data_IF_595602783879
#
_entry.id   IF_595602783879
#
_cell.length_a   1.000
_cell.length_b   1.000
_cell.length_c   1.000
_cell.angle_alpha   90.00
_cell.angle_beta   90.00
_cell.angle_gamma   90.00
#
_symmetry.space_group_name_H-M   'P 1'
#
loop_
_entity.id
_entity.type
_entity.pdbx_description
1 polymer ?
#
# COMPACT_ATOMS: atom_id res chain seq x y z
N UNK A 1 1.76 -10.51 -2.29
CA UNK A 1 2.43 -11.07 -1.15
C UNK A 1 1.69 -12.06 -0.51
N UNK A 2 0.50 -11.88 -0.12
CA UNK A 2 0.09 -13.14 0.68
C UNK A 2 -0.42 -14.86 0.62
N UNK A 3 0.46 -15.04 -1.27
CA UNK A 3 0.50 -16.15 -1.94
C UNK A 3 1.50 -16.25 -2.90
N UNK A 4 2.46 -15.72 -1.91
CA UNK A 4 4.28 -15.76 -2.82
C UNK A 4 4.50 -17.11 -2.68
N UNK A 5 4.31 -18.13 -1.87
CA UNK A 5 4.57 -19.61 -2.29
C UNK A 5 4.03 -20.37 -3.79
N UNK A 6 2.82 -19.90 -3.91
CA UNK A 6 1.94 -20.51 -4.80
C UNK A 6 2.63 -19.50 -6.34
N UNK A 7 3.02 -18.43 -6.15
CA UNK A 7 3.65 -17.48 -7.44
C UNK A 7 5.06 -17.86 -7.54
N UNK A 8 5.62 -18.77 -6.68
CA UNK A 8 7.15 -19.60 -6.74
C UNK A 8 6.91 -20.81 -7.63
N UNK A 9 5.85 -21.94 -6.82
CA UNK A 9 5.48 -23.21 -7.64
C UNK A 9 4.91 -23.16 -9.50
N UNK A 10 4.46 -21.93 -9.68
CA UNK A 10 4.36 -21.72 -10.73
C UNK A 10 4.98 -20.86 -11.75
N UNK A 11 6.38 -20.67 -11.09
CA UNK A 11 7.31 -20.35 -12.02
C UNK A 11 7.02 -19.19 -12.57
N UNK A 12 6.14 -18.26 -12.00
CA UNK A 12 6.07 -16.77 -11.86
C UNK A 12 7.12 -15.78 -11.59
N UNK A 13 8.02 -16.35 -10.14
CA UNK A 13 8.88 -15.85 -9.84
C UNK A 13 10.04 -16.72 -9.26
N UNK A 14 11.36 -16.40 -9.88
CA UNK A 14 12.40 -17.24 -9.47
C UNK A 14 13.08 -16.45 -8.19
N UNK A 15 12.52 -16.81 -7.41
CA UNK A 15 13.49 -16.50 -6.24
C UNK A 15 14.58 -16.65 -5.88
N UNK A 16 15.51 -17.06 -6.64
CA UNK A 16 17.12 -16.92 -6.75
C UNK A 16 17.43 -15.98 -7.25
N UNK A 17 16.94 -16.09 -8.87
CA UNK A 17 17.34 -15.16 -9.91
C UNK A 17 16.82 -13.33 -8.98
N UNK A 18 15.57 -12.97 -8.84
CA UNK A 18 14.76 -11.85 -8.21
C UNK A 18 15.91 -11.53 -6.92
N UNK A 19 16.22 -12.73 -6.46
CA UNK A 19 16.94 -12.15 -4.70
C UNK A 19 18.31 -11.58 -5.02
N UNK A 20 19.47 -12.39 -6.10
CA UNK A 20 20.68 -11.51 -6.59
C UNK A 20 20.30 -10.68 -7.29
N UNK A 21 18.64 -10.53 -7.79
CA UNK A 21 19.19 -8.89 -8.61
C UNK A 21 18.96 -8.57 -7.17
N UNK A 22 17.97 -7.80 -6.32
CA UNK A 22 18.53 -7.05 -5.36
C UNK A 22 19.31 -7.26 -4.55
N UNK A 23 20.12 -8.15 -4.41
CA UNK A 23 21.33 -8.00 -3.70
C UNK A 23 22.79 -8.69 -4.64
N UNK A 24 23.22 -7.87 -5.25
CA UNK A 24 24.18 -8.26 -6.24
C UNK A 24 25.42 -8.78 -6.02
N UNK A 25 25.34 -8.28 -4.36
CA UNK A 25 27.22 -8.62 -3.47
C UNK A 25 26.44 -9.72 -2.61
N UNK A 26 25.55 -10.21 -2.78
CA UNK A 26 25.30 -11.67 -1.61
C UNK A 26 25.67 -12.61 -2.55
N UNK A 27 26.18 -13.41 -1.81
CA UNK A 27 26.42 -14.87 -1.99
C UNK A 27 25.45 -15.61 -2.61
N UNK A 28 24.57 -16.18 -3.44
CA UNK A 28 23.22 -16.74 -4.03
C UNK A 28 23.13 -18.00 -3.42
N UNK A 29 21.42 -18.26 -3.35
CA UNK A 29 21.35 -18.93 -2.42
C UNK A 29 21.11 -20.39 -3.78
N UNK A 30 21.69 -21.31 -3.21
CA UNK A 30 21.60 -22.58 -4.07
C UNK A 30 20.14 -23.66 -3.64
N UNK A 31 19.62 -22.93 -2.15
CA UNK A 31 18.37 -23.61 -2.31
C UNK A 31 17.07 -22.45 -2.84
N UNK A 32 16.03 -22.80 -3.52
CA UNK A 32 14.60 -21.96 -3.83
C UNK A 32 14.17 -22.07 -2.34
N UNK A 33 13.57 -22.23 -1.70
CA UNK A 33 13.23 -22.79 -0.33
C UNK A 33 13.80 -21.46 0.32
N UNK A 34 15.27 -21.39 0.18
CA UNK A 34 15.81 -20.49 1.33
C UNK A 34 15.89 -19.18 0.39
N UNK A 35 15.94 -18.82 -0.73
CA UNK A 35 15.80 -17.37 -1.39
C UNK A 35 14.14 -17.18 -1.32
N UNK A 36 13.29 -18.20 -1.31
CA UNK A 36 11.94 -18.10 -1.41
C UNK A 36 12.13 -16.89 0.00
N UNK A 37 12.74 -17.39 1.42
CA UNK A 37 12.06 -17.01 2.57
C UNK A 37 12.96 -15.40 2.92
N UNK A 38 14.01 -14.98 2.57
CA UNK A 38 15.01 -14.54 2.15
C UNK A 38 14.14 -12.86 1.32
N UNK A 39 13.79 -13.42 -0.02
CA UNK A 39 12.80 -12.76 -0.92
C UNK A 39 11.24 -12.12 -0.01
N UNK A 40 10.93 -12.74 0.31
CA UNK A 40 9.79 -12.94 1.16
C UNK A 40 9.83 -11.54 2.67
N UNK A 41 10.78 -11.79 3.30
CA UNK A 41 11.17 -11.10 4.57
C UNK A 41 11.45 -9.94 3.64
N UNK A 42 12.34 -9.55 2.63
CA UNK A 42 12.80 -8.73 2.03
C UNK A 42 11.36 -7.73 1.65
N UNK A 43 10.60 -8.13 0.61
CA UNK A 43 9.15 -7.14 0.96
C UNK A 43 8.34 -7.16 1.72
N UNK A 44 7.95 -7.76 2.64
CA UNK A 44 7.55 -7.34 3.87
C UNK A 44 8.43 -6.50 4.83
N UNK A 45 9.46 -5.90 4.78
CA UNK A 45 10.32 -4.97 5.22
C UNK A 45 10.15 -3.76 4.15
N UNK A 46 10.18 -3.99 2.91
CA UNK A 46 9.62 -2.87 1.97
C UNK A 46 8.70 -1.92 1.79
N UNK A 47 7.36 -3.15 2.15
CA UNK A 47 5.83 -2.89 2.18
C UNK A 47 5.28 -1.49 3.44
N UNK A 48 6.59 -1.73 4.19
CA UNK A 48 6.37 -0.53 5.37
C UNK A 48 7.42 0.31 5.25
N UNK A 49 8.35 0.47 4.56
CA UNK A 49 9.00 1.69 3.88
C UNK A 49 8.46 3.26 3.78
N UNK A 50 8.41 4.27 3.89
CA UNK A 50 8.33 5.42 3.64
C UNK A 50 8.35 5.76 2.17
N UNK A 51 7.81 6.03 1.56
CA UNK A 51 8.05 6.98 -0.20
C UNK A 51 9.12 7.90 0.45
N UNK A 52 9.52 8.63 0.94
CA UNK A 52 10.30 9.68 1.48
C UNK A 52 11.92 9.03 1.34
N UNK A 53 11.57 7.65 2.16
CA UNK A 53 13.01 7.09 2.56
C UNK A 53 13.51 6.43 1.05
N UNK A 54 15.73 7.33 1.39
CA UNK A 54 15.98 6.54 -0.24
C UNK A 54 16.52 5.07 -0.08
N UNK A 55 15.99 4.22 -1.01
CA UNK A 55 16.64 3.04 -1.23
C UNK A 55 17.41 2.88 -2.30
N UNK A 56 18.26 1.68 -2.42
CA UNK A 56 19.54 1.56 -3.43
C UNK A 56 18.49 1.28 -4.62
N UNK A 57 19.52 1.72 -5.67
CA UNK A 57 18.48 1.79 -7.25
C UNK A 57 17.93 0.10 -7.51
N UNK A 58 18.70 -1.01 -6.53
CA UNK A 58 18.40 -2.66 -7.09
C UNK A 58 16.69 -2.59 -6.10
N UNK A 59 17.26 -2.09 -5.30
CA UNK A 59 15.76 -2.37 -4.37
C UNK A 59 14.20 -1.37 -5.03
N UNK A 60 14.69 -0.82 -6.03
CA UNK A 60 12.91 -0.39 -6.92
C UNK A 60 12.13 -0.86 -7.30
N UNK A 61 10.82 -0.89 -6.92
CA UNK A 61 9.83 -1.72 -7.41
C UNK A 61 10.22 -1.77 -9.23
N UNK A 62 9.47 -3.18 -9.22
CA UNK A 62 9.77 -4.17 -10.34
C UNK A 62 8.72 -4.73 -11.11
N UNK A 63 8.60 -5.26 -11.71
CA UNK A 63 7.52 -6.33 -12.48
C UNK A 63 6.76 -7.61 -11.46
N UNK A 64 7.51 -7.77 -10.50
CA UNK A 64 6.63 -8.56 -9.40
C UNK A 64 6.22 -7.80 -8.57
N UNK A 65 6.04 -6.41 -8.31
CA UNK A 65 5.70 -5.35 -7.32
C UNK A 65 4.28 -4.79 -8.19
N UNK A 66 4.79 -4.53 -9.43
CA UNK A 66 3.70 -4.16 -10.49
C UNK A 66 2.90 -5.18 -10.58
N UNK A 67 3.17 -6.36 -10.52
CA UNK A 67 2.03 -7.50 -11.01
C UNK A 67 1.02 -7.73 -10.26
N UNK A 68 2.03 -7.54 -8.64
CA UNK A 68 1.49 -7.72 -7.39
C UNK A 68 0.59 -6.35 -6.94
N UNK A 69 0.30 -5.36 -7.54
CA UNK A 69 0.06 -4.20 -7.12
C UNK A 69 -1.56 -3.99 -8.41
N UNK A 70 -1.51 -4.78 -9.63
CA UNK A 70 -2.48 -4.35 -10.07
C UNK A 70 -3.51 -5.80 -10.01
N UNK A 71 -3.06 -6.56 -9.01
CA UNK A 71 -4.07 -7.47 -8.50
C UNK A 71 -4.72 -6.48 -7.58
N UNK A 72 -4.01 -6.28 -6.46
CA UNK A 72 -4.30 -5.57 -5.53
C UNK A 72 -5.96 -4.22 -5.82
N UNK A 73 -4.92 -3.68 -6.70
CA UNK A 73 -5.66 -2.15 -6.82
C UNK A 73 -7.11 -3.10 -7.95
N UNK A 74 -7.28 -4.04 -8.77
CA UNK A 74 -8.05 -5.02 -8.92
C UNK A 74 -8.32 -4.11 -10.55
N UNK A 75 -7.44 -3.63 -10.71
CA UNK A 75 -7.28 -2.78 -12.30
C UNK A 75 -5.23 -2.99 -13.01
N UNK A 76 -5.77 -2.35 -13.94
CA UNK A 76 -4.47 -2.77 -14.80
C UNK A 76 -3.39 -1.44 -14.61
N UNK A 77 -2.30 -2.00 -14.70
CA UNK A 77 -0.92 -0.83 -14.81
C UNK A 77 -0.52 -0.64 -15.80
N UNK A 78 -0.20 0.02 -16.80
CA UNK A 78 0.66 0.75 -17.74
C UNK A 78 1.58 1.07 -17.29
N UNK A 79 2.64 0.72 -17.74
CA UNK A 79 3.99 1.44 -17.89
C UNK A 79 4.16 1.77 -19.26
N UNK A 80 4.76 2.97 -19.23
CA UNK A 80 5.86 3.10 -20.67
C UNK A 80 6.92 3.39 -20.40
N UNK A 81 7.95 2.12 -20.62
CA UNK A 81 9.04 1.79 -20.66
C UNK A 81 9.86 2.98 -21.62
N UNK A 82 10.52 3.86 -21.26
CA UNK A 82 11.11 4.91 -21.95
C UNK A 82 12.84 4.49 -22.15
N UNK A 83 13.00 4.51 -23.42
CA UNK A 83 14.79 3.91 -23.67
C UNK A 83 15.51 5.82 -23.56
N UNK A 84 16.76 5.63 -23.77
CA UNK A 84 17.67 6.32 -23.55
C UNK A 84 17.27 7.38 -25.00
N UNK A 85 16.54 6.42 -25.92
CA UNK A 85 16.04 8.05 -27.17
C UNK A 85 15.10 8.02 -27.29
N UNK A 86 13.92 8.14 -26.08
CA UNK A 86 12.73 8.74 -26.26
C UNK A 86 11.75 7.76 -26.46
N UNK A 87 12.63 6.98 -27.06
CA UNK A 87 11.42 5.67 -27.49
C UNK A 87 10.88 5.11 -26.44
N UNK A 88 9.47 4.91 -26.31
CA UNK A 88 8.58 4.88 -25.24
C UNK A 88 7.93 3.07 -26.06
N UNK A 89 8.15 2.13 -24.91
CA UNK A 89 7.22 1.12 -25.15
C UNK A 89 6.48 0.66 -24.03
N UNK A 90 4.97 -0.13 -24.57
CA UNK A 90 4.22 -0.10 -23.24
C UNK A 90 4.23 -1.41 -23.22
N UNK A 91 4.40 -1.44 -21.49
CA UNK A 91 3.93 -2.77 -20.82
C UNK A 91 2.80 -2.72 -19.97
N UNK A 92 2.14 -4.00 -20.37
CA UNK A 92 0.77 -3.98 -19.08
C UNK A 92 0.47 -5.06 -18.15
N UNK A 93 0.37 -4.46 -16.58
CA UNK A 93 0.48 -5.62 -15.67
C UNK A 93 -1.02 -5.84 -15.31
N UNK A 94 -1.22 -6.83 -15.41
CA UNK A 94 -2.79 -7.92 -15.37
C UNK A 94 -2.69 -8.82 -14.07
N UNK A 95 -3.67 -9.19 -14.39
CA UNK A 95 -3.90 -10.88 -13.48
C UNK A 95 -4.86 -11.61 -13.81
N UNK A 96 -4.89 -12.84 -13.47
CA UNK A 96 -5.85 -13.78 -13.84
C UNK A 96 -5.82 -15.12 -12.75
N UNK A 97 -6.68 -16.27 -13.22
CA UNK A 97 -6.40 -17.10 -12.48
C UNK A 97 -5.64 -18.10 -13.33
N UNK A 98 -4.70 -19.04 -12.55
CA UNK A 98 -3.58 -20.23 -12.79
C UNK A 98 -4.28 -21.04 -12.27
N UNK A 99 -4.46 -22.26 -13.19
CA UNK A 99 -4.83 -23.54 -12.30
C UNK A 99 -3.38 -24.38 -12.19
N UNK A 100 -3.31 -24.54 -11.18
CA UNK A 100 -2.85 -25.57 -10.01
C UNK A 100 -2.08 -26.74 -10.60
N UNK A 101 -1.25 -27.83 -10.60
CA UNK A 101 -1.27 -29.00 -10.48
C UNK A 101 -1.80 -30.02 -9.58
N UNK A 102 -2.65 -29.39 -8.63
CA UNK A 102 -3.45 -30.27 -7.59
C UNK A 102 -4.62 -29.98 -8.03
N UNK A 103 -5.11 -29.62 -9.22
CA UNK A 103 -6.24 -28.73 -9.21
C UNK A 103 -7.00 -27.62 -9.20
N UNK A 104 -6.10 -26.71 -8.14
CA UNK A 104 -7.00 -25.55 -7.76
C UNK A 104 -6.54 -24.48 -8.51
N UNK A 105 -7.47 -23.44 -8.26
CA UNK A 105 -7.35 -22.30 -8.72
C UNK A 105 -6.37 -21.25 -7.92
N UNK A 106 -5.68 -20.65 -9.05
CA UNK A 106 -4.61 -19.42 -8.29
C UNK A 106 -4.89 -18.05 -8.79
N UNK A 107 -5.25 -17.27 -8.07
CA UNK A 107 -5.16 -15.89 -8.90
C UNK A 107 -3.72 -15.22 -8.49
N UNK A 108 -3.14 -14.56 -9.60
CA UNK A 108 -1.80 -13.81 -9.80
C UNK A 108 -1.66 -13.18 -10.63
N UNK A 109 -1.06 -11.80 -10.38
CA UNK A 109 -0.24 -10.44 -11.24
C UNK A 109 0.69 -11.76 -12.27
N UNK A 110 0.07 -10.76 -13.24
CA UNK A 110 1.26 -10.93 -15.05
C UNK A 110 1.47 -9.76 -15.70
N UNK A 111 2.96 -9.64 -16.25
CA UNK A 111 3.62 -8.84 -17.06
C UNK A 111 3.03 -9.17 -18.42
N UNK A 112 2.24 -8.09 -19.35
CA UNK A 112 2.66 -8.62 -20.95
C UNK A 112 3.22 -6.76 -21.65
N UNK A 113 4.41 -7.61 -22.49
CA UNK A 113 4.94 -6.43 -22.88
C UNK A 113 4.11 -6.25 -24.87
N UNK A 114 3.47 -5.28 -25.28
CA UNK A 114 2.84 -4.64 -26.07
C UNK A 114 3.63 -4.47 -27.38
N UNK A 115 3.66 -5.23 -28.00
CA UNK A 115 3.69 -4.14 -29.70
C UNK A 115 3.16 -2.92 -29.45
N UNK A 116 4.33 -2.23 -30.56
CA UNK A 116 3.29 -0.60 -30.78
C UNK A 116 2.10 -0.59 -31.54
N UNK A 117 1.70 -2.08 -32.30
CA UNK A 117 0.44 -1.91 -33.21
C UNK A 117 -0.78 -2.49 -32.03
N UNK A 118 -0.28 -3.79 -31.02
CA UNK A 118 -1.40 -3.78 -29.71
C UNK A 118 -1.53 -3.06 -28.96
N UNK A 119 -0.41 -1.79 -28.76
CA UNK A 119 -0.49 -0.37 -27.73
C UNK A 119 -1.63 0.19 -28.19
N UNK A 120 -1.08 0.77 -29.16
CA UNK A 120 -2.30 1.57 -30.09
C UNK A 120 -3.53 0.89 -30.03
N UNK A 121 -3.66 0.00 -30.35
CA UNK A 121 -5.27 -0.64 -30.73
C UNK A 121 -5.69 -0.98 -29.07
N UNK A 122 -4.63 -1.27 -27.55
CA UNK A 122 -5.06 -0.84 -26.48
C UNK A 122 -5.83 0.55 -25.87
N UNK A 123 -4.60 1.42 -26.40
CA UNK A 123 -4.98 2.98 -25.82
C UNK A 123 -6.04 3.61 -26.95
N UNK A 124 -6.47 3.01 -28.15
CA UNK A 124 -7.96 3.45 -28.41
C UNK A 124 -8.91 2.88 -28.12
N UNK A 125 -8.86 1.59 -27.74
CA UNK A 125 -10.21 0.87 -27.41
C UNK A 125 -10.60 1.64 -25.75
N UNK A 126 -9.50 1.87 -25.15
CA UNK A 126 -9.47 2.63 -24.07
C UNK A 126 -10.07 3.93 -23.88
N UNK A 127 -9.73 4.83 -24.59
CA UNK A 127 -10.25 6.31 -25.40
C UNK A 127 -11.55 5.93 -25.95
N UNK A 128 -11.90 5.37 -26.71
CA UNK A 128 -13.13 5.09 -27.41
C UNK A 128 -14.55 4.59 -26.28
N UNK A 129 -13.68 4.22 -25.62
CA UNK A 129 -14.72 3.54 -24.10
C UNK A 129 -14.46 4.83 -22.95
N UNK A 130 -13.86 5.40 -22.84
CA UNK A 130 -13.16 6.72 -21.76
C UNK A 130 -12.83 6.03 -20.36
N UNK A 131 -11.76 4.96 -20.70
CA UNK A 131 -11.35 4.27 -19.69
C UNK A 131 -9.67 4.86 -19.41
N UNK A 132 -9.49 5.32 -18.25
CA UNK A 132 -7.77 5.75 -18.18
C UNK A 132 -7.53 4.41 -17.27
N UNK A 133 -6.68 3.64 -17.21
CA UNK A 133 -6.26 3.33 -16.62
C UNK A 133 -4.54 3.84 -15.62
N UNK A 134 -4.23 2.68 -14.98
CA UNK A 134 -3.14 3.07 -13.95
C UNK A 134 -1.79 3.66 -15.08
N UNK A 135 -1.68 4.64 -15.02
CA UNK A 135 -0.34 4.84 -15.90
C UNK A 135 0.76 5.66 -15.00
N UNK A 136 2.20 4.90 -15.78
CA UNK A 136 3.19 5.38 -14.90
C UNK A 136 4.26 5.44 -15.91
N UNK A 137 5.24 6.03 -16.20
CA UNK A 137 6.34 6.62 -16.85
C UNK A 137 7.77 5.65 -16.24
N UNK A 138 8.36 4.70 -16.84
CA UNK A 138 9.82 4.45 -16.40
C UNK A 138 10.90 4.47 -17.16
N UNK A 139 11.56 5.96 -16.99
CA UNK A 139 12.70 6.17 -17.46
C UNK A 139 14.11 5.70 -17.02
N UNK A 140 14.32 4.78 -17.79
CA UNK A 140 15.66 3.48 -17.38
C UNK A 140 16.80 4.80 -17.06
N UNK A 141 17.17 5.50 -17.44
CA UNK A 141 18.12 6.10 -16.86
C UNK A 141 18.25 6.98 -15.74
N UNK A 142 16.82 7.58 -15.42
CA UNK A 142 16.48 8.09 -13.99
C UNK A 142 15.99 6.87 -13.17
N UNK A 143 16.13 5.42 -13.33
CA UNK A 143 15.45 4.56 -13.25
C UNK A 143 14.27 4.24 -12.45
N UNK A 144 13.59 5.72 -12.20
CA UNK A 144 12.27 5.96 -11.57
C UNK A 144 10.98 5.81 -12.38
N UNK A 145 10.02 5.74 -11.69
CA UNK A 145 8.52 5.72 -11.89
C UNK A 145 8.06 7.30 -11.49
N UNK A 146 7.26 7.55 -12.69
CA UNK A 146 6.23 8.79 -12.78
C UNK A 146 5.07 8.27 -12.72
N UNK A 147 4.60 8.70 -12.20
CA UNK A 147 2.48 8.64 -12.00
C UNK A 147 2.19 9.50 -13.06
N UNK A 148 0.92 9.06 -13.87
CA UNK A 148 0.96 10.02 -15.18
C UNK A 148 -0.65 10.68 -14.11
N UNK A 149 -0.84 11.95 -14.00
CA UNK A 149 -2.22 12.60 -13.57
C UNK A 149 -3.07 13.27 -14.72
N UNK A 150 -4.20 12.92 -14.65
CA UNK A 150 -5.08 13.34 -15.76
C UNK A 150 -5.99 13.95 -15.44
N UNK A 151 -6.12 14.75 -14.54
CA UNK A 151 -6.77 15.96 -14.24
C UNK A 151 -8.24 15.85 -14.12
N UNK A 152 -8.79 16.76 -14.92
CA UNK A 152 -10.37 16.71 -14.82
C UNK A 152 -11.16 15.72 -15.55
N UNK A 153 -10.36 15.36 -16.45
CA UNK A 153 -10.69 13.91 -17.33
C UNK A 153 -10.72 12.98 -16.92
N UNK A 154 -9.99 12.77 -15.83
CA UNK A 154 -10.25 11.46 -14.76
C UNK A 154 -11.47 11.65 -14.25
N UNK A 155 -11.83 12.63 -13.68
CA UNK A 155 -13.13 12.99 -12.90
C UNK A 155 -14.11 12.66 -13.73
N UNK A 156 -14.16 13.57 -14.81
CA UNK A 156 -15.10 13.00 -15.97
C UNK A 156 -15.51 11.49 -16.68
N UNK A 157 -14.59 11.20 -16.92
CA UNK A 157 -14.39 9.84 -17.25
C UNK A 157 -15.17 8.83 -15.96
N UNK A 158 -14.43 8.50 -15.02
CA UNK A 158 -15.06 7.67 -13.94
C UNK A 158 -16.53 8.57 -13.41
N UNK A 159 -16.78 9.90 -13.36
CA UNK A 159 -18.25 9.78 -13.01
C UNK A 159 -19.16 9.25 -14.40
N UNK A 160 -18.93 9.06 -15.88
CA UNK A 160 -19.48 8.33 -16.45
C UNK A 160 -20.26 7.00 -16.17
N UNK A 161 -21.89 6.87 -16.55
CA UNK A 161 -22.57 5.62 -16.13
C UNK A 161 -22.54 5.52 -14.55
N UNK A 162 -21.76 6.25 -13.72
CA UNK A 162 -21.98 6.44 -12.18
C UNK A 162 -22.63 7.60 -11.62
N UNK A 163 -24.15 7.21 -11.53
CA UNK A 163 -24.78 8.10 -10.82
C UNK A 163 -24.92 9.08 -9.44
N UNK A 164 -24.65 7.95 -8.60
CA UNK A 164 -24.27 8.17 -7.58
C UNK A 164 -22.61 9.12 -7.18
N UNK A 165 -21.32 8.47 -8.05
CA UNK A 165 -20.34 9.46 -7.89
C UNK A 165 -20.78 10.83 -8.20
N UNK A 166 -21.42 11.00 -9.84
CA UNK A 166 -21.82 12.35 -10.32
C UNK A 166 -22.48 12.97 -9.70
N UNK A 167 -23.53 12.76 -8.42
CA UNK A 167 -23.77 13.56 -7.28
C UNK A 167 -23.08 14.05 -6.85
N UNK A 168 -21.97 13.34 -5.97
CA UNK A 168 -20.43 13.98 -5.13
C UNK A 168 -20.48 14.70 -5.78
N UNK A 169 -19.69 15.14 -6.66
CA UNK A 169 -18.80 15.95 -7.94
C UNK A 169 -19.29 17.60 -7.92
N UNK A 170 -18.64 18.14 -7.82
CA UNK A 170 -19.19 19.74 -7.63
C UNK A 170 -19.86 20.22 -9.14
N UNK A 171 -20.32 21.21 -8.68
CA UNK A 171 -21.46 21.65 -10.00
C UNK A 171 -20.59 22.38 -10.54
N UNK A 172 -19.47 23.19 -9.96
CA UNK A 172 -18.74 23.87 -11.05
C UNK A 172 -18.45 23.51 -12.56
N UNK A 173 -18.26 22.36 -12.69
CA UNK A 173 -18.05 21.64 -13.78
C UNK A 173 -19.24 21.41 -14.47
N UNK A 174 -18.63 22.13 -15.75
CA UNK A 174 -19.92 22.45 -17.10
C UNK A 174 -20.48 21.17 -17.47
N UNK A 175 -19.72 20.24 -17.71
CA UNK A 175 -19.79 18.91 -18.03
C UNK A 175 -20.66 17.87 -17.39
N UNK A 176 -21.04 18.35 -16.00
CA UNK A 176 -21.57 17.60 -14.37
C UNK A 176 -23.21 17.17 -15.65
N UNK A 177 -23.82 18.69 -15.82
CA UNK A 177 -25.18 18.45 -16.37
C UNK A 177 -25.40 17.65 -16.91
N UNK A 178 -24.64 17.33 -17.96
CA UNK A 178 -24.65 16.64 -19.40
C UNK A 178 -24.51 15.27 -19.35
N UNK A 179 -23.59 14.96 -18.32
CA UNK A 179 -22.78 13.67 -18.81
C UNK A 179 -23.41 12.04 -18.79
N UNK A 180 -24.45 11.98 -18.37
CA UNK A 180 -25.48 10.53 -17.96
C UNK A 180 -26.81 11.06 -19.02
N UNK A 181 -27.12 12.25 -19.27
CA UNK A 181 -28.13 12.49 -19.85
C UNK A 181 -28.66 11.42 -20.88
N UNK A 182 -29.54 10.37 -21.16
CA UNK A 182 -29.69 9.61 -21.51
C UNK A 182 -31.26 10.03 -22.82
N UNK A 183 -31.01 10.07 -23.99
CA UNK A 183 -31.98 10.37 -24.97
C UNK A 183 -33.14 9.55 -24.56
N UNK A 184 -34.73 9.71 -25.29
CA UNK A 184 -35.79 8.89 -25.21
C UNK A 184 -35.23 7.14 -25.97
N UNK A 185 -34.92 7.18 -26.78
CA UNK A 185 -34.26 6.04 -27.36
C UNK A 185 -33.68 5.35 -26.87
N UNK A 186 -32.29 6.10 -26.69
CA UNK A 186 -31.40 4.92 -25.21
C UNK A 186 -31.68 4.57 -24.18
N UNK A 187 -32.83 5.06 -23.74
CA UNK A 187 -33.95 5.17 -22.31
C UNK A 187 -34.40 3.96 -22.58
N UNK A 188 -34.72 3.50 -23.60
CA UNK A 188 -35.26 2.36 -24.09
C UNK A 188 -34.94 1.45 -24.62
N UNK A 189 -33.71 1.62 -24.79
CA UNK A 189 -33.07 0.20 -25.23
C UNK A 189 -32.22 -0.33 -24.27
N UNK A 190 -32.74 -1.88 -24.51
CA UNK A 190 -32.16 -2.84 -23.12
C UNK A 190 -30.47 -3.10 -23.61
N UNK A 191 -29.82 -2.88 -22.66
CA UNK A 191 -28.55 -2.72 -22.95
C UNK A 191 -27.90 -4.08 -23.09
N UNK A 192 -28.46 -5.13 -22.50
CA UNK A 192 -28.43 -7.08 -23.25
C UNK A 192 -28.59 -6.83 -24.06
N UNK A 193 -29.23 -6.79 -24.93
CA UNK A 193 -30.03 -6.86 -26.66
C UNK A 193 -28.30 -5.58 -27.32
N UNK A 194 -27.87 -4.99 -26.84
CA UNK A 194 -26.50 -4.42 -27.74
C UNK A 194 -25.79 -5.14 -27.96
N UNK A 195 -24.85 -5.44 -29.16
CA UNK A 195 -23.73 -6.06 -28.83
C UNK A 195 -22.41 -4.91 -28.67
N UNK A 196 -22.08 -5.60 -27.47
CA UNK A 196 -21.50 -4.35 -26.57
C UNK A 196 -20.07 -4.95 -27.57
N UNK A 197 -19.78 -5.99 -27.99
CA UNK A 197 -18.57 -6.19 -28.54
C UNK A 197 -18.00 -5.24 -29.44
N UNK A 198 -18.54 -4.59 -30.53
CA UNK A 198 -18.88 -3.99 -31.47
C UNK A 198 -18.23 -2.54 -31.20
N UNK A 199 -16.93 -2.20 -31.50
CA UNK A 199 -16.53 -0.98 -31.81
C UNK A 199 -17.36 0.06 -32.40
N UNK A 200 -18.24 0.33 -32.10
CA UNK A 200 -19.09 1.98 -33.14
C UNK A 200 -19.41 2.80 -32.17
N UNK A 201 -18.83 4.19 -32.39
CA UNK A 201 -19.82 5.03 -31.84
C UNK A 201 -20.52 5.41 -31.09
N UNK A 202 -21.76 4.80 -31.56
CA UNK A 202 -23.09 4.72 -30.80
C UNK A 202 -23.14 3.98 -29.65
N UNK A 203 -22.35 2.56 -29.82
CA UNK A 203 -22.87 2.05 -29.18
C UNK A 203 -21.69 2.21 -27.72
N UNK A 204 -20.44 2.84 -27.59
CA UNK A 204 -19.44 3.10 -27.13
C UNK A 204 -20.06 4.43 -26.22
N UNK A 205 -20.74 5.07 -26.98
CA UNK A 205 -21.88 6.35 -26.35
C UNK A 205 -22.40 6.35 -25.50
N UNK A 206 -23.56 5.13 -25.82
CA UNK A 206 -24.48 4.01 -25.16
C UNK A 206 -23.64 3.55 -23.69
N UNK A 207 -22.86 3.01 -23.99
CA UNK A 207 -22.18 2.21 -22.70
C UNK A 207 -21.60 3.50 -21.99
N UNK A 208 -20.77 4.27 -22.28
CA UNK A 208 -20.24 5.33 -21.59
C UNK A 208 -21.33 5.94 -20.59
N UNK A 209 -22.37 6.19 -20.81
CA UNK A 209 -23.54 6.67 -19.87
C UNK A 209 -24.40 5.82 -18.98
N UNK A 210 -24.15 4.87 -19.40
CA UNK A 210 -24.84 3.77 -18.46
C UNK A 210 -23.79 2.60 -18.31
N UNK A 211 -22.49 2.61 -17.94
CA UNK A 211 -21.95 1.34 -17.27
C UNK A 211 -20.43 2.40 -16.92
N UNK A 212 -19.94 1.72 -15.40
CA UNK A 212 -18.96 2.18 -15.15
C UNK A 212 -18.04 2.35 -15.97
N UNK A 213 -17.00 2.98 -15.29
CA UNK A 213 -15.33 2.95 -16.10
C UNK A 213 -14.91 1.61 -15.88
N UNK A 214 -15.07 0.94 -14.69
CA UNK A 214 -14.87 -0.42 -14.82
C UNK A 214 -15.32 -1.63 -15.60
N UNK A 215 -16.50 -1.23 -15.97
CA UNK A 215 -17.28 -2.38 -16.66
C UNK A 215 -16.94 -1.85 -18.19
N UNK A 216 -16.88 -0.86 -18.21
CA UNK A 216 -16.39 -0.74 -19.75
C UNK A 216 -14.87 -1.53 -20.07
N UNK A 217 -14.18 -1.14 -18.82
CA UNK A 217 -12.50 -1.70 -19.26
C UNK A 217 -12.65 -3.71 -19.23
N UNK A 218 -13.56 -3.64 -18.73
CA UNK A 218 -14.08 -5.54 -19.44
C UNK A 218 -14.17 -5.82 -20.47
N UNK A 219 -15.37 -4.58 -21.19
CA UNK A 219 -15.58 -4.28 -22.36
C UNK A 219 -14.58 -4.18 -23.30
N UNK A 220 -13.75 -3.19 -22.93
CA UNK A 220 -12.36 -3.15 -23.93
C UNK A 220 -11.40 -4.50 -23.99
N UNK A 221 -11.42 -4.95 -22.18
CA UNK A 221 -10.51 -6.43 -22.96
C UNK A 221 -11.28 -7.27 -23.84
N UNK A 222 -12.15 -7.65 -23.28
CA UNK A 222 -13.15 -8.67 -24.00
C UNK A 222 -12.94 -8.20 -25.73
N UNK A 223 -13.34 -7.28 -26.02
CA UNK A 223 -13.06 -6.70 -27.40
C UNK A 223 -11.81 -7.25 -27.86
N UNK A 224 -10.20 -6.88 -27.15
CA UNK A 224 -9.03 -7.20 -27.50
C UNK A 224 -8.39 -8.46 -27.24
N UNK A 225 -9.34 -9.43 -26.82
CA UNK A 225 -9.57 -10.95 -26.36
C UNK A 225 -8.41 -11.07 -25.31
N UNK A 226 -8.73 -9.80 -24.24
CA UNK A 226 -7.55 -9.67 -22.87
C UNK A 226 -7.92 -10.44 -21.77
N UNK A 227 -7.90 -11.24 -21.10
CA UNK A 227 -8.70 -11.48 -19.31
C UNK A 227 -9.39 -10.67 -19.09
N UNK A 228 -10.57 -10.79 -18.71
CA UNK A 228 -11.67 -9.86 -18.02
C UNK A 228 -10.93 -9.97 -16.62
N UNK A 229 -11.36 -9.01 -16.14
CA UNK A 229 -10.33 -8.75 -14.46
C UNK A 229 -11.29 -8.80 -13.83
N UNK A 230 -11.17 -9.84 -12.73
CA UNK A 230 -12.19 -10.11 -11.55
C UNK A 230 -12.15 -8.83 -10.63
N UNK A 231 -13.36 -8.25 -10.68
CA UNK A 231 -13.76 -7.01 -10.11
C UNK A 231 -13.72 -6.66 -8.38
N UNK A 232 -14.11 -7.83 -8.02
CA UNK A 232 -14.49 -8.12 -6.52
C UNK A 232 -13.08 -8.15 -5.57
N UNK A 233 -12.91 -7.05 -4.76
CA UNK A 233 -12.19 -7.27 -3.84
C UNK A 233 -11.94 -8.06 -2.25
N UNK A 234 -11.80 -9.30 -2.45
CA UNK A 234 -12.54 -10.55 -1.53
C UNK A 234 -12.21 -9.43 0.11
N UNK A 235 -13.17 -9.36 0.86
CA UNK A 235 -12.65 -9.19 2.45
C UNK A 235 -11.66 -9.89 2.59
N UNK A 236 -10.76 -9.21 3.17
CA UNK A 236 -9.12 -9.87 3.03
C UNK A 236 -8.56 -9.28 3.98
N UNK A 237 -8.15 -9.97 5.42
CA UNK A 237 -7.03 -9.54 5.97
C UNK A 237 -5.62 -9.61 5.49
N UNK A 238 -5.49 -8.74 4.92
CA UNK A 238 -3.93 -8.56 4.09
C UNK A 238 -2.67 -8.96 5.02
N UNK A 239 -2.80 -8.29 6.33
CA UNK A 239 -1.78 -8.51 7.19
C UNK A 239 -1.74 -10.04 8.11
N UNK A 240 -3.17 -10.58 7.99
CA UNK A 240 -3.35 -12.15 8.85
C UNK A 240 -2.71 -12.74 7.26
N UNK A 241 -3.23 -12.69 6.24
CA UNK A 241 -2.65 -13.30 5.31
C UNK A 241 -1.26 -13.30 4.70
N UNK A 242 -0.55 -12.30 5.01
CA UNK A 242 0.89 -11.91 5.08
C UNK A 242 1.67 -12.72 6.06
N UNK A 243 1.02 -12.52 7.66
CA UNK A 243 1.34 -13.30 8.37
C UNK A 243 1.31 -15.22 8.37
N UNK A 244 0.24 -15.20 7.67
CA UNK A 244 -0.15 -16.76 7.66
C UNK A 244 1.01 -17.16 6.53
N UNK A 245 1.20 -16.61 5.51
CA UNK A 245 2.25 -17.12 4.08
C UNK A 245 3.52 -16.86 4.94
N UNK A 246 4.07 -15.92 6.01
CA UNK A 246 4.99 -15.96 6.22
C UNK A 246 5.43 -17.39 7.18
N UNK A 247 4.54 -18.02 8.12
CA UNK A 247 4.88 -19.29 8.76
C UNK A 247 4.40 -20.33 7.93
N UNK A 248 3.70 -20.22 6.82
CA UNK A 248 4.00 -21.31 5.98
C UNK A 248 5.27 -21.53 5.25
N UNK A 249 5.96 -20.13 4.53
CA UNK A 249 7.37 -20.26 3.82
C UNK A 249 8.01 -20.88 4.94
N UNK A 250 8.16 -20.65 6.51
CA UNK A 250 9.31 -20.95 7.38
C UNK A 250 8.92 -22.50 7.34
N UNK A 251 7.94 -23.08 7.96
CA UNK A 251 7.59 -24.79 7.63
C UNK A 251 8.31 -25.35 6.46
N UNK A 252 7.71 -24.96 5.25
CA UNK A 252 8.82 -25.41 3.97
C UNK A 252 10.70 -25.45 3.78
N UNK A 253 10.70 -24.01 4.86
CA UNK A 253 12.09 -23.58 4.96
C UNK A 253 12.93 -24.83 6.15
N UNK A 254 11.92 -25.81 6.75
CA UNK A 254 12.25 -27.06 7.77
C UNK A 254 12.57 -25.89 9.48
N UNK A 255 12.08 -24.96 9.33
CA UNK A 255 11.45 -23.97 10.72
C UNK A 255 10.38 -24.89 11.36
N UNK A 256 10.51 -25.18 12.49
CA UNK A 256 9.38 -26.18 13.78
C UNK A 256 8.39 -24.84 13.92
N UNK A 257 7.56 -25.29 13.62
CA UNK A 257 6.22 -24.28 14.22
C UNK A 257 6.74 -23.14 15.51
N UNK A 258 7.44 -23.84 16.29
CA UNK A 258 7.78 -23.28 17.86
C UNK A 258 8.66 -22.24 17.31
N UNK A 259 9.74 -22.00 16.65
CA UNK A 259 10.70 -21.17 16.07
C UNK A 259 9.79 -20.36 14.89
N UNK A 260 8.63 -20.54 14.31
CA UNK A 260 8.27 -19.89 13.20
C UNK A 260 7.41 -18.20 14.36
N UNK A 261 6.98 -18.87 15.24
CA UNK A 261 6.34 -18.07 16.48
C UNK A 261 6.82 -17.89 17.52
N UNK A 262 8.63 -18.06 17.54
CA UNK A 262 9.36 -17.34 18.62
C UNK A 262 10.11 -16.24 17.59
N UNK A 263 10.84 -15.26 18.65
CA UNK A 263 11.58 -14.42 18.07
C UNK A 263 12.95 -15.61 17.75
N UNK A 264 13.64 -14.96 16.30
CA UNK A 264 14.68 -15.58 15.89
C UNK A 264 16.05 -15.39 17.02
N UNK A 265 16.31 -17.00 17.36
CA UNK A 265 17.66 -16.70 18.05
C UNK A 265 18.66 -16.87 17.26
N UNK A 266 19.22 -15.77 17.37
CA UNK A 266 21.17 -15.57 17.05
C UNK A 266 21.57 -14.62 15.94
N UNK A 267 20.74 -13.53 15.71
CA UNK A 267 21.68 -12.34 15.46
C UNK A 267 22.90 -12.00 16.68
N UNK A 268 24.08 -12.88 16.51
CA UNK A 268 25.01 -12.79 17.69
C UNK A 268 25.49 -10.97 17.34
N UNK A 269 24.65 -9.97 16.73
CA UNK A 269 24.80 -8.59 17.51
C UNK A 269 24.23 -8.29 19.04
N UNK A 270 25.20 -8.54 19.73
CA UNK A 270 24.59 -7.28 21.42
C UNK A 270 22.85 -7.27 21.32
N UNK A 271 21.95 -8.31 22.30
CA UNK A 271 21.13 -7.98 22.18
C UNK A 271 20.98 -7.00 23.74
N UNK A 272 21.38 -5.76 23.61
CA UNK A 272 21.48 -4.61 24.07
C UNK A 272 20.55 -3.45 23.41
N UNK A 273 19.41 -2.85 23.42
CA UNK A 273 18.50 -1.79 22.73
C UNK A 273 18.19 -2.17 21.34
N UNK A 274 17.07 -3.43 21.64
CA UNK A 274 15.69 -2.99 20.87
C UNK A 274 14.84 -1.85 21.75
N UNK A 275 14.95 -0.75 20.65
CA UNK A 275 14.27 0.66 20.54
C UNK A 275 12.76 0.09 20.77
N UNK A 276 11.80 0.79 21.57
CA UNK A 276 10.42 -0.10 21.62
C UNK A 276 9.45 0.54 20.53
N UNK A 277 8.53 -0.27 19.80
CA UNK A 277 7.87 0.67 19.02
C UNK A 277 6.84 1.56 19.71
N UNK A 278 6.86 2.93 19.04
CA UNK A 278 6.36 3.94 19.60
C UNK A 278 4.38 3.79 19.26
N UNK A 279 3.98 3.77 20.59
CA UNK A 279 2.36 3.75 20.51
C UNK A 279 1.69 4.80 19.92
N UNK A 280 0.90 4.60 18.62
CA UNK A 280 -0.10 5.06 17.96
C UNK A 280 -0.64 6.19 18.35
N UNK A 281 -0.75 7.36 18.28
CA UNK A 281 -1.38 8.73 17.85
C UNK A 281 -2.63 8.19 17.89
N UNK A 282 -3.35 9.28 18.87
CA UNK A 282 -4.71 8.91 18.49
C UNK A 282 -5.20 10.15 17.19
N UNK A 283 -6.16 9.30 16.54
CA UNK A 283 -6.07 10.38 14.91
C UNK A 283 -6.37 11.37 15.00
N UNK A 284 -5.64 12.39 14.41
CA UNK A 284 -5.45 13.26 14.52
C UNK A 284 -5.58 14.35 12.64
N UNK A 285 -6.58 15.23 12.71
CA UNK A 285 -6.29 15.74 11.37
C UNK A 285 -5.97 16.95 11.48
N UNK A 286 -5.80 17.88 10.36
CA UNK A 286 -4.93 18.58 9.88
C UNK A 286 -5.12 20.06 11.12
N UNK A 287 -6.21 20.29 11.79
CA UNK A 287 -6.42 21.28 12.99
C UNK A 287 -6.16 20.62 14.22
N UNK A 288 -6.05 19.58 14.62
CA UNK A 288 -5.26 19.34 15.86
C UNK A 288 -3.68 19.19 15.99
N UNK A 289 -3.06 19.18 14.76
CA UNK A 289 -1.78 19.02 14.17
C UNK A 289 -1.06 20.76 14.33
N UNK A 290 -2.48 21.22 13.71
CA UNK A 290 -1.44 22.86 14.47
C UNK A 290 -1.96 23.35 16.26
N UNK A 291 -2.93 22.44 16.27
CA UNK A 291 -2.97 22.82 17.90
C UNK A 291 -1.62 22.48 18.63
N UNK A 292 -1.26 21.32 18.14
CA UNK A 292 -0.27 20.41 18.76
C UNK A 292 1.11 21.39 18.96
N UNK A 293 1.43 21.90 17.27
CA UNK A 293 2.57 22.96 17.27
C UNK A 293 2.59 23.71 18.24
N UNK A 294 1.09 24.14 18.62
CA UNK A 294 1.02 26.01 19.53
C UNK A 294 1.56 25.54 20.75
N UNK A 295 0.46 24.39 21.15
CA UNK A 295 1.06 23.59 22.37
C UNK A 295 2.34 23.27 23.04
N UNK A 296 3.40 22.63 21.90
CA UNK A 296 4.51 23.13 22.06
C UNK A 296 5.80 23.99 21.93
N UNK A 297 5.24 25.00 21.11
CA UNK A 297 5.55 26.41 21.39
C UNK A 297 5.23 27.20 22.50
N UNK A 298 4.23 27.18 22.93
CA UNK A 298 4.35 27.83 24.73
C UNK A 298 5.08 27.68 25.51
N UNK A 299 5.63 28.71 26.33
CA UNK A 299 6.47 28.16 27.81
C UNK A 299 5.12 27.62 28.54
N UNK A 300 5.44 26.66 29.43
CA UNK A 300 4.64 26.06 30.37
C UNK A 300 3.63 27.22 31.56
N UNK A 301 4.46 28.02 31.72
CA UNK A 301 3.82 28.99 32.30
C UNK A 301 3.22 30.45 31.91
N UNK A 302 3.03 30.20 30.20
CA UNK A 302 2.18 30.76 29.30
C UNK A 302 1.02 30.82 29.18
N UNK A 303 -0.33 31.49 29.12
CA UNK A 303 -1.45 31.30 28.99
C UNK A 303 -1.75 30.83 27.57
N UNK A 304 -2.27 29.23 27.50
CA UNK A 304 -2.62 28.25 26.88
C UNK A 304 -4.21 29.02 26.50
N UNK A 305 -4.41 28.74 25.07
CA UNK A 305 -5.65 29.58 24.22
C UNK A 305 -6.52 27.83 24.83
N UNK A 306 -8.06 28.89 24.75
CA UNK A 306 -9.07 28.41 25.78
C UNK A 306 -9.30 26.90 24.68
N UNK A 307 -8.62 26.66 22.97
CA UNK A 307 -9.07 25.60 22.16
C UNK A 307 -8.61 24.79 22.51
N UNK A 308 -7.14 25.13 22.94
CA UNK A 308 -5.83 24.15 22.81
C UNK A 308 -5.96 23.46 24.07
N UNK A 309 -6.20 23.98 25.45
CA UNK A 309 -6.34 23.23 26.25
C UNK A 309 -6.92 21.43 26.81
N UNK A 310 -8.06 21.23 25.86
CA UNK A 310 -8.90 20.10 25.56
C UNK A 310 -7.82 18.69 24.91
N UNK A 311 -7.11 19.60 24.42
CA UNK A 311 -6.35 18.91 23.76
C UNK A 311 -5.10 18.47 24.18
N UNK A 312 -4.52 19.17 25.14
CA UNK A 312 -3.19 19.42 25.74
C UNK A 312 -3.72 18.04 27.02
N UNK A 313 -5.16 18.10 27.69
CA UNK A 313 -5.64 17.47 28.53
C UNK A 313 -5.47 16.04 27.94
N UNK A 314 -5.88 15.70 26.70
CA UNK A 314 -5.78 14.54 26.39
C UNK A 314 -4.42 13.99 26.10
N UNK A 315 -3.57 14.68 25.40
CA UNK A 315 -2.32 14.31 25.18
C UNK A 315 -1.36 13.87 26.36
N UNK A 316 -1.55 14.64 27.75
CA UNK A 316 -1.29 13.96 29.08
C UNK A 316 -1.50 12.98 29.38
N UNK A 317 -2.46 13.09 29.06
CA UNK A 317 -3.65 11.45 29.60
C UNK A 317 -3.41 10.28 29.02
N UNK A 318 -2.77 10.29 27.41
CA UNK A 318 -2.59 9.21 26.52
C UNK A 318 -0.86 9.20 26.99
N UNK A 319 -0.25 10.25 27.51
CA UNK A 319 1.46 10.03 27.75
C UNK A 319 1.35 9.29 29.37
N UNK A 320 0.05 9.74 29.99
CA UNK A 320 -0.24 8.86 31.42
C UNK A 320 -0.41 7.67 31.40
N UNK A 321 -1.01 7.03 30.34
CA UNK A 321 -1.64 5.97 29.97
C UNK A 321 -0.51 4.91 29.47
N UNK A 322 0.08 5.38 28.64
CA UNK A 322 1.03 4.66 28.29
C UNK A 322 2.40 4.23 28.74
N UNK A 323 2.95 5.38 29.78
CA UNK A 323 3.70 4.79 31.05
C UNK A 323 3.36 4.66 31.71
N UNK A 324 1.82 3.77 32.23
CA UNK A 324 1.55 2.78 32.96
C UNK A 324 1.94 1.24 32.38
N UNK A 325 1.33 1.62 31.06
CA UNK A 325 1.48 0.02 30.17
C UNK A 325 3.19 0.15 29.86
N UNK A 326 4.12 0.98 29.99
CA UNK A 326 5.55 0.69 29.74
C UNK A 326 5.66 0.33 31.21
N UNK A 327 5.66 0.86 32.60
CA UNK A 327 5.57 0.24 33.91
C UNK A 327 5.54 -1.24 34.05
N UNK A 328 4.69 -2.02 33.12
CA UNK A 328 3.82 -3.01 33.56
C UNK A 328 4.88 -3.74 32.69
N UNK A 329 4.82 -3.31 31.23
CA UNK A 329 5.88 -4.37 30.31
C UNK A 329 7.02 -4.29 30.56
N UNK A 330 7.69 -3.76 31.09
CA UNK A 330 9.20 -2.98 30.79
C UNK A 330 9.75 -2.83 32.45
N UNK A 331 9.24 -3.52 33.91
CA UNK A 331 10.06 -2.68 35.24
C UNK A 331 10.34 -4.44 35.48
N UNK A 332 10.26 -5.56 35.11
CA UNK A 332 11.08 -6.58 34.86
C UNK A 332 12.72 -6.48 34.70
N UNK A 333 12.40 -5.91 33.10
CA UNK A 333 13.57 -5.78 32.32
C UNK A 333 14.29 -4.45 32.37
N UNK A 334 13.63 -3.10 32.41
CA UNK A 334 15.09 -2.46 33.08
C UNK A 334 14.90 -1.67 34.38
N UNK A 335 14.62 -2.60 35.34
CA UNK A 335 14.71 -2.67 37.05
C UNK A 335 13.94 -1.10 37.12
N UNK A 336 12.71 -0.53 36.47
CA UNK A 336 12.15 0.21 36.87
C UNK A 336 11.48 0.15 38.37
N UNK A 337 11.90 1.56 38.95
CA UNK A 337 11.49 1.94 40.32
C UNK A 337 9.79 1.91 40.77
N UNK A 338 10.19 1.43 41.87
CA UNK A 338 7.75 1.35 42.10
C UNK A 338 7.19 2.80 42.43
N UNK A 339 6.31 3.05 41.65
CA UNK A 339 6.05 4.38 42.06
C UNK A 339 5.31 4.31 42.93
N UNK A 340 5.62 5.35 44.35
CA UNK A 340 4.50 5.63 45.16
C UNK A 340 3.26 6.10 45.25
N UNK A 341 2.78 6.28 44.45
CA UNK A 341 1.30 6.53 43.98
C UNK A 341 0.74 5.78 43.02
N UNK A 342 -0.73 5.49 43.64
CA UNK A 342 -1.47 4.70 42.87
C UNK A 342 -1.42 4.89 40.89
N UNK A 343 -1.31 6.72 41.09
CA UNK A 343 -1.07 7.10 39.61
C UNK A 343 0.47 7.92 39.64
N UNK A 344 0.92 6.56 39.26
CA UNK A 344 2.57 7.36 38.93
C UNK A 344 2.74 7.87 37.80
N UNK A 345 3.62 9.04 37.86
CA UNK A 345 3.46 9.48 36.52
C UNK A 345 5.02 9.76 36.24
N UNK A 346 5.48 9.86 34.78
CA UNK A 346 7.15 9.79 34.52
C UNK A 346 7.82 11.04 35.35
N UNK A 347 7.96 11.99 35.62
CA UNK A 347 8.05 13.00 37.00
C UNK A 347 8.68 12.50 38.19
N UNK A 348 7.57 11.19 38.67
CA UNK A 348 8.00 10.77 39.99
C UNK A 348 9.62 9.45 39.70
N UNK A 349 9.98 9.26 38.32
CA UNK A 349 10.96 8.63 38.67
C UNK A 349 12.13 9.40 37.52
N UNK A 350 12.17 10.75 37.09
CA UNK A 350 12.90 11.27 36.55
C UNK A 350 14.57 11.54 37.30
N UNK A 351 14.60 11.63 37.84
CA UNK A 351 15.68 11.12 38.61
C UNK A 351 16.27 10.41 38.58
N UNK A 352 15.79 9.46 38.44
CA UNK A 352 16.16 7.73 38.01
C UNK A 352 16.41 7.08 36.52
N UNK A 353 15.46 7.96 35.74
CA UNK A 353 15.79 7.88 33.96
C UNK A 353 16.94 8.68 33.56
N UNK A 354 17.42 9.71 34.22
CA UNK A 354 18.01 10.77 33.93
C UNK A 354 19.46 9.72 34.51
N UNK A 355 20.01 9.34 35.57
CA UNK A 355 21.07 8.35 36.30
C UNK A 355 20.83 6.91 34.94
N UNK A 356 20.08 6.64 33.74
CA UNK A 356 20.17 5.48 32.98
C UNK A 356 19.22 6.07 31.98
N UNK A 357 20.21 6.42 30.90
CA UNK A 357 19.60 6.95 29.92
C UNK A 357 19.35 5.43 28.66
N UNK A 358 19.44 4.95 29.10
CA UNK A 358 19.08 3.48 28.18
C UNK A 358 17.50 3.75 28.57
N UNK A 359 17.06 3.20 29.78
CA UNK A 359 15.95 3.82 30.00
C UNK A 359 15.26 4.61 30.16
N UNK A 360 15.64 6.02 29.84
CA UNK A 360 15.12 6.74 29.21
C UNK A 360 15.17 7.38 27.54
N UNK A 361 16.27 6.84 26.95
CA UNK A 361 15.85 6.73 25.29
C UNK A 361 14.22 5.25 25.37
N UNK A 362 14.38 4.32 26.19
CA UNK A 362 13.33 3.65 25.37
C UNK A 362 12.12 4.31 25.99
N UNK A 363 11.84 4.95 27.00
CA UNK A 363 10.43 5.30 27.07
C UNK A 363 10.23 6.41 26.43
N UNK A 364 11.02 7.38 26.34
CA UNK A 364 10.71 8.02 24.89
C UNK A 364 10.52 7.55 23.57
N UNK A 365 11.31 6.80 23.00
CA UNK A 365 10.50 5.50 21.93
C UNK A 365 9.18 5.30 22.04
N UNK A 366 8.52 4.71 23.14
CA UNK A 366 7.33 4.14 23.64
C UNK A 366 6.35 5.20 23.39
N UNK A 367 6.42 6.42 24.52
CA UNK A 367 5.27 7.54 24.34
C UNK A 367 5.05 8.06 22.83
N UNK A 368 3.76 8.20 22.87
CA UNK A 368 3.05 8.50 21.93
C UNK A 368 3.56 10.16 21.31
N UNK A 369 3.21 10.94 22.94
CA UNK A 369 3.95 12.37 22.31
C UNK A 369 5.00 12.23 23.10
N UNK A 370 5.85 11.89 23.14
CA UNK A 370 7.36 12.17 23.68
C UNK A 370 7.80 13.55 23.49
N UNK A 371 7.73 14.47 22.66
CA UNK A 371 8.00 16.17 22.60
C UNK A 371 7.09 16.84 23.89
N UNK A 372 5.90 16.45 24.22
CA UNK A 372 4.95 17.25 25.09
C UNK A 372 6.19 16.60 26.54
N UNK A 373 6.43 15.02 26.79
CA UNK A 373 6.62 15.04 28.33
C UNK A 373 8.33 15.18 28.36
N UNK A 374 8.85 15.64 27.04
CA UNK A 374 10.21 16.48 27.23
C UNK A 374 10.04 17.74 27.94
N UNK A 375 8.79 18.48 27.38
CA UNK A 375 8.62 19.90 28.14
C UNK A 375 7.96 19.82 29.42
N UNK A 376 7.88 19.03 29.72
CA UNK A 376 6.76 18.60 31.36
C UNK A 376 7.86 18.50 32.14
#
# INVERSE_FOLDING_TARGET
>A
MCKFRRDVALHLVDPVHEYQRLYPDHLGFESPAAATAALFSHYDVTRHKQIDKRVAPTFWAGPHELRAMAQYLREPIVVFDVNAHNDAHMQCYLYKQYRLPDGTDHESGYGKSFTDREATEYLKNCWDLHIISTCMVLRHHERHFYGVSHGELYLQWRAEGDAELAETISDSYTWKSTINQLTESERKTDLQTVNQLVNMDSVNWLLCKRMEMRERLDVAHARLGLPVLESSSPDFDAEAAVTCENQQIHEEYGLDHLAASSPTPGDSSSKDDEVPTRIARVATGTVVTNSYFRILRDSPDSPMDHVDKPLAVTIEAANCETFRTWCELFRAKLKIPTTKRRRGTAADIMEWLFKTPEALRHLYAFLPYPEQEAKT
#
